data_IF_963828917852
#
_entry.id   IF_963828917852
#
_cell.length_a   1.000
_cell.length_b   1.000
_cell.length_c   1.000
_cell.angle_alpha   90.00
_cell.angle_beta   90.00
_cell.angle_gamma   90.00
#
_symmetry.space_group_name_H-M   'P 1'
#
loop_
_entity.id
_entity.type
_entity.pdbx_description
1 polymer ?
#
# COMPACT_ATOMS: atom_id res chain seq x y z
N UNK A 1 -35.91 -0.55 -4.53
CA UNK A 1 -34.42 -0.98 -3.77
C UNK A 1 -33.89 -0.08 -3.00
N UNK A 2 -34.09 -1.25 -1.65
CA UNK A 2 -33.93 -0.22 0.12
C UNK A 2 -33.17 0.78 -0.06
N UNK A 3 -33.01 1.40 0.42
CA UNK A 3 -31.50 2.16 1.00
C UNK A 3 -30.47 1.09 1.44
N UNK A 4 -30.93 0.23 2.27
CA UNK A 4 -29.81 -1.06 2.89
C UNK A 4 -29.43 -1.32 1.43
N UNK A 5 -30.05 -1.86 0.96
CA UNK A 5 -29.41 -2.74 -0.62
C UNK A 5 -28.31 -1.99 -1.37
N UNK A 6 -28.71 -0.47 -1.65
CA UNK A 6 -27.90 0.45 -2.37
C UNK A 6 -26.14 0.48 -1.19
N UNK A 7 -26.43 0.71 0.20
CA UNK A 7 -25.11 0.66 0.87
C UNK A 7 -24.48 -0.71 0.81
N UNK A 8 -25.17 -1.36 1.19
CA UNK A 8 -24.61 -3.12 1.06
C UNK A 8 -23.65 -3.25 -0.77
N UNK A 9 -24.41 -3.11 -1.60
CA UNK A 9 -23.94 -2.65 -3.00
C UNK A 9 -22.66 -2.12 -2.94
N UNK A 10 -22.42 -0.46 -2.31
CA UNK A 10 -21.54 0.45 -2.56
C UNK A 10 -20.17 -0.40 -1.50
N UNK A 11 -20.67 -1.17 -0.52
CA UNK A 11 -19.75 -1.63 0.54
C UNK A 11 -18.70 -2.85 -0.69
N UNK A 12 -19.66 -3.78 -1.45
CA UNK A 12 -19.39 -5.08 -2.24
C UNK A 12 -18.35 -4.05 -3.34
N UNK A 13 -18.60 -2.83 -4.22
CA UNK A 13 -18.24 -2.36 -5.18
C UNK A 13 -17.09 -1.91 -4.79
N UNK A 14 -16.78 -1.74 -3.21
CA UNK A 14 -15.39 -1.01 -2.68
C UNK A 14 -14.55 -2.06 -2.55
N UNK A 15 -14.57 -3.06 -1.96
CA UNK A 15 -13.96 -4.19 -1.36
C UNK A 15 -13.78 -4.74 -3.10
N UNK A 16 -14.48 -5.10 -4.19
CA UNK A 16 -13.96 -5.66 -5.02
C UNK A 16 -12.86 -4.29 -5.92
N UNK A 17 -12.94 -3.33 -5.72
CA UNK A 17 -11.92 -2.27 -6.27
C UNK A 17 -10.46 -2.03 -5.20
N UNK A 18 -10.98 -2.84 -4.19
CA UNK A 18 -9.69 -3.05 -3.18
C UNK A 18 -8.88 -3.98 -3.77
N UNK A 19 -9.34 -5.00 -4.07
CA UNK A 19 -9.10 -6.47 -4.52
C UNK A 19 -7.97 -6.09 -5.74
N UNK A 20 -8.91 -5.48 -6.38
CA UNK A 20 -8.14 -4.90 -7.84
C UNK A 20 -6.55 -4.03 -7.35
N UNK A 21 -6.94 -3.13 -6.61
CA UNK A 21 -5.83 -2.41 -6.20
C UNK A 21 -4.42 -2.72 -5.78
N UNK A 22 -4.83 -4.16 -4.71
CA UNK A 22 -4.12 -5.34 -4.36
C UNK A 22 -3.29 -6.17 -5.50
N UNK A 23 -4.15 -6.59 -6.61
CA UNK A 23 -3.96 -7.06 -7.60
C UNK A 23 -2.50 -5.94 -8.39
N UNK A 24 -3.00 -5.69 -8.83
CA UNK A 24 -2.00 -4.36 -9.46
C UNK A 24 -0.59 -3.98 -8.68
N UNK A 25 -0.82 -3.56 -7.10
CA UNK A 25 0.37 -3.96 -6.18
C UNK A 25 1.28 -5.01 -6.34
N UNK A 26 1.08 -5.93 -6.67
CA UNK A 26 1.81 -7.17 -6.72
C UNK A 26 2.70 -7.28 -7.61
N UNK A 27 2.12 -5.88 -8.48
CA UNK A 27 3.35 -6.26 -9.90
C UNK A 27 4.18 -5.35 -9.39
N UNK A 28 4.51 -4.50 -8.39
CA UNK A 28 5.85 -3.63 -7.80
C UNK A 28 6.80 -4.17 -7.92
N UNK A 29 6.91 -5.29 -7.27
CA UNK A 29 7.86 -6.11 -7.34
C UNK A 29 8.89 -6.23 -8.64
N UNK A 30 8.01 -6.86 -9.48
CA UNK A 30 8.28 -6.80 -10.60
C UNK A 30 9.11 -5.29 -11.20
N UNK A 31 8.34 -4.71 -11.37
CA UNK A 31 9.10 -2.61 -11.35
C UNK A 31 10.04 -2.20 -11.30
N UNK A 32 10.59 -2.83 -9.79
CA UNK A 32 11.27 -2.16 -9.17
C UNK A 32 12.54 -3.25 -9.14
N UNK A 33 12.46 -4.35 -9.78
CA UNK A 33 13.65 -5.51 -10.33
C UNK A 33 14.20 -4.85 -11.53
N UNK A 34 13.10 -4.51 -12.58
CA UNK A 34 13.31 -4.36 -13.79
C UNK A 34 13.91 -2.46 -13.88
N UNK A 35 13.40 -1.86 -12.97
CA UNK A 35 14.40 -0.64 -12.91
C UNK A 35 15.92 0.04 -13.19
N UNK A 36 16.38 0.70 -13.94
CA UNK A 36 17.38 1.23 -14.12
C UNK A 36 17.86 2.37 -12.90
N UNK A 37 17.08 3.00 -12.06
CA UNK A 37 17.43 3.33 -11.49
C UNK A 37 17.17 2.87 -9.76
N UNK A 38 17.74 3.64 -8.42
CA UNK A 38 17.94 3.57 -7.66
C UNK A 38 15.88 3.11 -6.99
N UNK A 39 15.53 2.53 -6.06
CA UNK A 39 14.32 2.56 -5.56
C UNK A 39 13.92 3.60 -4.99
N UNK A 40 14.84 4.45 -4.17
CA UNK A 40 14.03 5.86 -3.98
C UNK A 40 13.91 7.27 -5.17
N UNK A 41 14.78 6.89 -6.20
CA UNK A 41 14.54 7.46 -7.37
C UNK A 41 13.45 6.92 -8.06
N UNK A 42 13.12 5.73 -8.39
CA UNK A 42 12.32 4.94 -8.46
C UNK A 42 10.78 5.82 -7.98
N UNK A 43 10.92 5.76 -6.99
CA UNK A 43 9.98 6.39 -5.94
C UNK A 43 8.97 7.83 -6.60
N UNK A 44 10.35 8.86 -6.34
CA UNK A 44 10.52 9.96 -7.19
C UNK A 44 9.77 10.08 -8.61
N UNK A 45 10.04 9.31 -9.37
CA UNK A 45 9.82 9.31 -10.98
C UNK A 45 8.33 8.96 -10.78
N UNK A 46 8.31 8.00 -10.06
CA UNK A 46 6.19 7.01 -10.30
C UNK A 46 5.86 8.49 -9.71
N UNK A 47 5.98 9.26 -8.32
CA UNK A 47 5.35 10.12 -7.40
C UNK A 47 4.54 11.36 -8.85
N UNK A 48 6.49 11.69 -9.09
CA UNK A 48 6.13 12.56 -10.63
C UNK A 48 5.85 12.77 -11.63
N UNK A 49 5.36 11.33 -11.99
CA UNK A 49 4.55 11.26 -12.92
C UNK A 49 2.79 11.14 -12.39
N UNK A 50 2.74 10.97 -11.99
CA UNK A 50 1.26 10.75 -11.48
C UNK A 50 0.41 12.14 -11.44
N UNK A 51 1.64 13.38 -10.42
CA UNK A 51 0.93 14.20 -10.63
C UNK A 51 0.34 15.01 -11.15
N UNK A 52 0.99 15.17 -12.73
CA UNK A 52 -0.18 15.31 -14.30
C UNK A 52 -1.79 14.56 -14.16
N UNK A 53 -1.39 13.44 -14.10
CA UNK A 53 -2.76 12.80 -13.90
C UNK A 53 -3.88 13.27 -12.88
N UNK A 54 -2.84 13.35 -11.57
CA UNK A 54 -4.40 13.98 -10.97
C UNK A 54 -4.60 15.42 -10.92
N UNK A 55 -3.41 16.25 -11.50
CA UNK A 55 -4.40 17.64 -11.94
C UNK A 55 -5.23 17.43 -13.04
N UNK A 56 -4.81 16.64 -13.81
CA UNK A 56 -5.86 16.62 -15.17
C UNK A 56 -7.32 15.92 -14.67
N UNK A 57 -7.19 15.12 -13.60
CA UNK A 57 -8.79 14.67 -12.88
C UNK A 57 -9.33 15.17 -12.43
N UNK A 58 -8.37 16.80 -11.38
CA UNK A 58 -9.06 18.00 -10.33
C UNK A 58 -9.78 18.54 -11.71
N UNK A 59 -8.88 19.01 -12.70
CA UNK A 59 -9.66 20.07 -13.42
C UNK A 59 -10.72 19.40 -14.16
N UNK A 60 -10.93 17.99 -14.38
CA UNK A 60 -12.11 17.77 -15.30
C UNK A 60 -13.19 17.58 -13.54
N UNK A 61 -13.01 17.44 -12.58
CA UNK A 61 -13.66 17.19 -10.89
C UNK A 61 -14.14 18.78 -11.13
N UNK A 62 -14.02 19.64 -10.93
CA UNK A 62 -13.78 21.21 -10.96
C UNK A 62 -15.14 21.87 -11.85
N UNK A 63 -14.41 21.12 -13.07
CA UNK A 63 -15.41 21.27 -14.23
C UNK A 63 -17.22 21.27 -13.69
N UNK A 64 -16.79 19.60 -13.28
CA UNK A 64 -18.22 19.30 -13.01
C UNK A 64 -18.87 18.93 -11.84
N UNK A 65 -17.80 20.01 -10.66
CA UNK A 65 -18.87 20.27 -9.51
C UNK A 65 -18.07 20.87 -8.22
N UNK A 66 -18.30 21.68 -7.14
CA UNK A 66 -17.65 22.39 -7.16
C UNK A 66 -16.58 21.66 -5.94
N UNK A 67 -15.59 21.76 -6.33
CA UNK A 67 -14.60 21.02 -5.35
C UNK A 67 -13.28 21.50 -4.99
N UNK A 68 -12.90 21.64 -3.34
CA UNK A 68 -11.90 22.24 -2.85
C UNK A 68 -10.37 21.70 -3.30
N UNK A 69 -9.61 22.43 -4.12
CA UNK A 69 -8.63 22.09 -4.34
C UNK A 69 -7.56 22.49 -3.25
N UNK A 70 -7.71 23.60 -2.52
CA UNK A 70 -6.46 23.90 -1.29
C UNK A 70 -6.46 23.50 -0.22
N UNK A 71 -6.36 22.72 0.52
CA UNK A 71 -5.93 22.40 1.74
C UNK A 71 -6.32 23.51 2.85
N UNK A 72 -6.42 23.21 3.88
CA UNK A 72 -7.26 24.68 5.14
C UNK A 72 -5.55 24.35 5.82
N UNK A 73 -4.37 24.58 6.57
CA UNK A 73 -3.47 24.63 7.43
C UNK A 73 -3.57 23.26 8.17
N UNK A 74 -4.68 23.05 8.40
CA UNK A 74 -4.76 21.64 9.53
C UNK A 74 -4.68 20.55 8.31
N UNK A 75 -5.32 20.87 7.43
CA UNK A 75 -5.13 19.69 5.85
C UNK A 75 -3.82 19.56 5.67
N UNK A 76 -2.89 20.41 5.24
CA UNK A 76 -1.67 21.01 4.80
C UNK A 76 -1.14 20.03 5.56
N UNK A 77 -0.88 20.42 6.78
CA UNK A 77 -0.11 19.63 7.91
C UNK A 77 0.18 18.15 7.78
N UNK A 78 -1.74 17.81 7.72
CA UNK A 78 -1.71 16.40 7.56
C UNK A 78 -1.30 15.83 6.46
N UNK A 79 -1.34 16.16 4.88
CA UNK A 79 -0.96 15.96 4.02
C UNK A 79 0.39 15.61 3.64
N UNK A 80 1.51 16.72 4.65
CA UNK A 80 2.82 17.16 4.48
C UNK A 80 3.10 15.70 5.31
N UNK A 81 2.84 15.27 6.22
CA UNK A 81 3.05 14.32 7.37
C UNK A 81 2.22 12.77 6.99
N UNK A 82 1.63 12.32 5.77
CA UNK A 82 1.37 11.57 5.09
C UNK A 82 2.59 11.34 4.05
N UNK A 83 2.82 12.33 3.18
CA UNK A 83 4.09 12.54 2.26
C UNK A 83 5.32 11.96 2.95
N UNK A 84 5.18 12.37 4.10
CA UNK A 84 6.83 12.10 4.82
C UNK A 84 6.79 10.87 5.33
N UNK A 85 5.66 10.11 6.02
CA UNK A 85 5.18 8.78 6.45
C UNK A 85 5.88 7.57 4.89
N UNK A 86 5.22 8.24 4.03
CA UNK A 86 5.16 7.05 2.65
C UNK A 86 6.06 7.07 2.35
N UNK A 87 7.47 8.37 1.52
CA UNK A 87 8.57 8.52 1.90
C UNK A 87 9.23 7.86 2.69
N UNK A 88 9.08 8.23 4.18
CA UNK A 88 9.98 7.17 5.21
C UNK A 88 9.52 5.70 4.74
N UNK A 89 8.72 5.35 4.49
CA UNK A 89 8.19 4.00 4.03
C UNK A 89 8.83 3.03 2.97
N UNK A 90 8.84 3.98 1.99
CA UNK A 90 10.41 3.87 0.76
C UNK A 90 11.65 3.59 1.37
N UNK A 91 12.04 4.65 1.86
CA UNK A 91 13.47 4.73 2.13
C UNK A 91 13.74 3.36 3.12
N UNK A 92 12.94 3.26 4.61
CA UNK A 92 13.27 1.95 5.14
C UNK A 92 12.89 0.65 4.77
N UNK A 93 11.99 0.55 3.67
CA UNK A 93 11.78 -0.19 3.31
C UNK A 93 12.89 -0.82 2.55
N UNK A 94 13.91 -0.20 1.45
CA UNK A 94 15.14 -0.28 1.04
C UNK A 94 16.47 -0.71 2.08
N UNK A 95 16.31 0.20 3.11
CA UNK A 95 17.22 -0.27 3.94
C UNK A 95 17.18 -1.37 4.97
N UNK A 96 15.53 -1.91 5.10
CA UNK A 96 15.82 -3.21 5.56
C UNK A 96 15.97 -4.41 4.51
N UNK A 97 15.75 -4.53 2.89
CA UNK A 97 16.07 -5.17 2.08
C UNK A 97 17.64 -5.40 2.61
N UNK A 98 18.38 -4.52 2.28
CA UNK A 98 19.95 -4.36 2.51
C UNK A 98 20.46 -5.07 3.68
N UNK A 99 19.71 -4.80 4.84
CA UNK A 99 20.42 -4.47 6.32
C UNK A 99 19.72 -6.23 6.47
N UNK A 100 18.79 -6.92 6.01
CA UNK A 100 18.58 -8.21 6.94
C UNK A 100 17.91 -8.94 5.77
N UNK A 101 17.31 -10.29 5.84
CA UNK A 101 16.77 -11.32 5.08
C UNK A 101 15.42 -10.39 4.29
N UNK A 102 15.61 -10.90 2.99
CA UNK A 102 14.48 -10.38 2.35
C UNK A 102 13.11 -10.64 3.25
N UNK A 103 13.06 -12.22 3.71
CA UNK A 103 12.02 -12.72 4.61
C UNK A 103 11.51 -11.92 5.14
N UNK A 104 12.98 -11.55 6.42
CA UNK A 104 12.48 -10.74 7.42
C UNK A 104 11.72 -9.36 7.38
N UNK A 105 12.47 -8.77 6.23
CA UNK A 105 11.76 -7.41 5.68
C UNK A 105 10.30 -7.08 5.13
N UNK A 106 9.93 -8.41 4.67
CA UNK A 106 8.91 -8.60 4.03
C UNK A 106 7.53 -9.29 4.93
N UNK A 107 8.16 -9.87 6.26
CA UNK A 107 7.45 -10.10 7.27
C UNK A 107 7.28 -8.94 8.26
N UNK A 108 7.95 -8.26 8.61
CA UNK A 108 8.01 -6.98 9.53
C UNK A 108 7.08 -6.18 9.23
N UNK A 109 7.64 -6.19 7.39
CA UNK A 109 6.68 -5.03 7.01
C UNK A 109 4.88 -5.35 6.80
N UNK A 110 4.76 -6.52 6.58
CA UNK A 110 3.52 -6.75 6.81
C UNK A 110 2.87 -6.98 8.32
N UNK A 111 3.31 -6.58 9.23
CA UNK A 111 3.15 -5.92 10.19
C UNK A 111 1.89 -4.76 10.26
N UNK A 112 2.10 -3.74 9.43
CA UNK A 112 1.18 -2.50 8.80
C UNK A 112 -0.54 -2.55 9.40
N UNK A 113 -1.01 -3.99 9.14
CA UNK A 113 -2.13 -3.75 9.55
C UNK A 113 -2.40 -3.56 11.15
N UNK A 114 -1.38 -4.12 12.17
CA UNK A 114 -1.81 -3.93 13.39
C UNK A 114 -1.68 -2.39 13.77
N UNK A 115 -0.83 -2.06 13.31
CA UNK A 115 -0.71 -0.35 13.27
C UNK A 115 -1.49 0.16 13.15
N UNK A 116 -2.21 -0.13 11.54
CA UNK A 116 -3.64 0.50 11.43
C UNK A 116 -5.16 0.63 12.36
N UNK A 117 -4.69 -1.05 12.56
CA UNK A 117 -6.12 -1.26 13.65
C UNK A 117 -6.03 -0.90 15.17
N UNK A 118 -5.08 -0.58 15.47
CA UNK A 118 -4.51 0.22 17.03
C UNK A 118 -4.92 1.44 16.66
N UNK A 119 -4.19 2.42 15.38
CA UNK A 119 -4.48 3.83 15.52
C UNK A 119 -6.04 3.92 15.23
N UNK A 120 -6.54 2.90 14.08
CA UNK A 120 -7.75 3.40 13.85
C UNK A 120 -9.35 3.21 14.92
N UNK A 121 -8.86 2.01 16.04
CA UNK A 121 -9.64 2.21 17.16
C UNK A 121 -9.18 3.78 17.94
N UNK A 122 -8.25 4.19 18.14
CA UNK A 122 -8.06 5.43 18.92
C UNK A 122 -9.03 6.97 18.14
N UNK A 123 -7.97 6.66 16.85
CA UNK A 123 -8.60 8.02 16.08
C UNK A 123 -9.83 8.24 15.30
N UNK A 124 -10.62 6.69 15.49
CA UNK A 124 -11.73 7.13 14.27
C UNK A 124 -12.94 6.17 15.32
N UNK A 125 -12.66 5.45 16.44
CA UNK A 125 -13.65 4.69 17.06
C UNK A 125 -13.90 3.47 16.62
N UNK A 126 -13.18 2.94 15.27
CA UNK A 126 -13.07 1.38 14.72
C UNK A 126 -13.07 0.25 15.83
N UNK A 127 -14.06 -0.31 16.61
CA UNK A 127 -13.96 -1.42 17.37
C UNK A 127 -13.67 -2.56 16.54
N UNK A 128 -12.84 -3.33 16.64
CA UNK A 128 -12.48 -4.65 15.91
C UNK A 128 -13.42 -5.68 16.65
N UNK A 129 -14.74 -6.67 15.84
CA UNK A 129 -14.28 -7.85 16.81
C UNK A 129 -13.34 -9.04 16.69
N UNK A 130 -13.51 -9.79 17.54
CA UNK A 130 -12.55 -10.95 18.07
C UNK A 130 -12.27 -11.37 16.59
N UNK A 131 -13.33 -11.65 15.72
CA UNK A 131 -13.09 -12.44 14.14
C UNK A 131 -12.19 -11.74 13.37
N UNK A 132 -11.93 -10.46 14.01
CA UNK A 132 -11.14 -9.50 12.86
C UNK A 132 -9.45 -9.81 13.66
N UNK A 133 -9.69 -9.93 14.91
CA UNK A 133 -7.94 -10.43 15.59
C UNK A 133 -7.78 -11.75 15.03
N UNK A 134 -9.11 -12.50 15.38
CA UNK A 134 -8.82 -14.54 14.79
C UNK A 134 -8.07 -13.92 13.22
N UNK A 135 -8.87 -13.35 12.34
CA UNK A 135 -8.63 -13.45 10.73
C UNK A 135 -7.22 -12.39 10.94
N UNK A 136 -7.11 -11.32 11.19
CA UNK A 136 -5.51 -10.67 11.11
C UNK A 136 -4.52 -11.84 11.41
N UNK A 137 -4.30 -12.36 12.47
CA UNK A 137 -3.91 -13.27 12.94
C UNK A 137 -3.47 -14.93 11.93
N UNK A 138 -4.28 -15.17 11.37
CA UNK A 138 -4.27 -15.76 10.57
C UNK A 138 -3.90 -15.78 9.20
N UNK A 139 -3.85 -14.37 8.35
CA UNK A 139 -3.77 -14.24 7.34
C UNK A 139 -2.26 -13.35 7.86
N UNK A 140 -1.94 -13.37 8.46
CA UNK A 140 -0.25 -13.20 9.32
C UNK A 140 0.26 -14.31 9.47
N UNK A 141 -0.04 -15.33 10.02
CA UNK A 141 0.63 -16.77 10.52
C UNK A 141 0.53 -17.33 8.45
N UNK A 142 -0.27 -16.71 7.54
CA UNK A 142 -0.17 -17.62 6.36
C UNK A 142 0.76 -17.00 5.72
N UNK A 143 0.80 -15.52 5.93
CA UNK A 143 2.01 -14.84 5.33
C UNK A 143 3.35 -15.35 5.63
N UNK A 144 3.58 -14.91 6.83
CA UNK A 144 4.91 -15.95 7.56
C UNK A 144 5.57 -17.30 6.82
N UNK A 145 4.37 -17.80 6.90
CA UNK A 145 4.29 -19.53 6.11
C UNK A 145 4.85 -19.39 4.76
N UNK A 146 4.28 -18.37 4.25
CA UNK A 146 4.63 -18.32 2.60
C UNK A 146 6.09 -17.64 2.68
N UNK A 147 6.46 -16.62 3.16
CA UNK A 147 7.48 -16.30 3.18
C UNK A 147 8.37 -17.17 3.66
N UNK A 148 8.50 -18.28 4.12
CA UNK A 148 9.39 -18.94 4.89
C UNK A 148 9.67 -20.17 4.43
N UNK A 149 8.32 -20.53 3.38
CA UNK A 149 8.84 -21.96 2.81
C UNK A 149 9.64 -21.22 0.90
N UNK A 150 9.94 -20.02 0.60
CA UNK A 150 10.51 -19.67 -0.23
C UNK A 150 11.51 -19.11 0.09
N UNK A 151 12.03 -18.98 0.98
CA UNK A 151 13.24 -18.38 1.62
C UNK A 151 13.89 -18.96 3.35
N UNK A 152 15.33 -18.93 3.36
CA UNK A 152 15.86 -19.34 4.40
C UNK A 152 15.47 -19.56 6.25
N UNK A 153 15.95 -19.59 6.74
CA UNK A 153 15.97 -19.65 8.23
C UNK A 153 15.75 -17.62 8.49
N UNK A 154 14.58 -17.73 9.63
CA UNK A 154 14.85 -16.07 10.05
C UNK A 154 15.88 -15.89 10.86
N UNK A 155 16.72 -14.82 10.37
CA UNK A 155 17.94 -14.52 10.96
C UNK A 155 17.79 -13.79 12.21
N UNK A 156 18.74 -13.97 13.14
CA UNK A 156 18.45 -12.72 14.47
C UNK A 156 18.39 -11.36 14.84
N UNK A 157 17.33 -10.95 15.44
CA UNK A 157 17.08 -9.51 15.14
C UNK A 157 18.45 -8.83 14.69
N UNK A 158 18.03 -7.91 13.65
CA UNK A 158 19.20 -6.75 13.33
C UNK A 158 18.57 -5.57 13.07
N UNK A 159 19.81 -4.75 12.45
CA UNK A 159 19.34 -2.80 12.12
C UNK A 159 18.25 -2.77 11.19
N UNK A 160 18.35 -3.98 9.93
CA UNK A 160 17.33 -4.42 9.08
C UNK A 160 16.15 -4.63 9.43
N UNK A 161 15.69 -5.12 10.27
CA UNK A 161 14.52 -5.71 10.88
C UNK A 161 13.81 -4.51 11.68
N UNK A 162 14.48 -3.78 12.82
CA UNK A 162 14.32 -2.62 13.05
C UNK A 162 14.19 -1.38 11.74
N UNK A 163 14.57 -1.40 10.88
CA UNK A 163 13.72 -0.59 9.88
C UNK A 163 12.60 -1.23 9.13
N UNK A 164 12.57 -2.62 8.95
CA UNK A 164 11.54 -2.85 8.29
C UNK A 164 9.82 -2.48 9.43
N UNK A 165 10.30 -2.83 10.70
CA UNK A 165 9.32 -2.24 11.53
C UNK A 165 8.72 -0.79 11.14
N UNK A 166 10.11 0.21 11.27
CA UNK A 166 10.02 1.73 10.81
C UNK A 166 8.84 1.91 9.56
N UNK A 167 9.11 1.28 8.59
CA UNK A 167 8.69 1.05 7.48
C UNK A 167 6.90 0.61 7.80
N UNK A 168 6.84 -0.67 8.45
CA UNK A 168 5.50 -1.00 9.19
C UNK A 168 4.64 0.41 9.20
N UNK A 169 4.91 0.60 10.79
CA UNK A 169 4.44 1.50 11.40
C UNK A 169 4.32 3.22 10.45
N UNK A 170 5.30 3.89 9.39
CA UNK A 170 5.06 4.71 8.82
C UNK A 170 4.21 4.38 7.72
N UNK A 171 4.06 3.24 6.97
CA UNK A 171 2.69 2.87 5.94
C UNK A 171 1.38 2.96 6.93
N UNK A 172 1.24 2.17 7.83
CA UNK A 172 0.31 2.18 8.66
C UNK A 172 -0.15 3.61 9.35
N UNK A 173 0.93 4.38 9.58
CA UNK A 173 0.55 6.26 9.80
C UNK A 173 0.04 6.86 8.36
N UNK A 174 0.40 6.37 7.01
CA UNK A 174 -0.39 7.20 5.76
C UNK A 174 -1.79 6.70 5.62
N UNK A 175 -1.66 5.40 6.37
CA UNK A 175 -3.05 4.82 5.81
C UNK A 175 -4.43 5.64 6.55
N UNK A 176 -3.58 6.10 8.14
CA UNK A 176 -4.82 6.67 9.00
C UNK A 176 -4.73 7.75 8.38
N UNK A 177 -3.76 8.60 8.00
CA UNK A 177 -3.72 9.89 7.66
C UNK A 177 -4.79 9.56 6.14
N UNK A 178 -4.39 9.14 5.10
CA UNK A 178 -4.84 8.91 4.07
C UNK A 178 -6.28 8.81 4.15
N UNK A 179 -6.92 8.22 5.05
CA UNK A 179 -8.21 7.92 5.49
C UNK A 179 -9.08 9.39 6.15
N UNK A 180 -8.00 9.84 7.17
CA UNK A 180 -8.40 11.54 7.58
C UNK A 180 -8.64 12.30 6.52
N UNK A 181 -7.80 12.05 5.52
CA UNK A 181 -7.77 13.30 4.57
C UNK A 181 -9.47 12.85 3.72
N UNK A 182 -9.40 12.01 3.70
CA UNK A 182 -10.93 11.21 2.99
C UNK A 182 -12.16 11.82 3.52
N UNK A 183 -12.23 12.19 4.36
CA UNK A 183 -13.72 13.25 4.96
C UNK A 183 -13.76 14.64 4.58
N UNK A 184 -12.57 15.10 4.25
CA UNK A 184 -12.93 16.88 3.42
C UNK A 184 -12.09 16.66 1.99
N UNK A 185 -11.16 15.87 1.54
CA UNK A 185 -10.57 16.29 0.32
C UNK A 185 -11.09 15.24 -0.51
N UNK A 186 -11.00 14.83 -1.81
CA UNK A 186 -11.46 14.15 -2.99
C UNK A 186 -10.24 13.54 -3.17
N UNK A 187 -10.16 12.39 -3.71
CA UNK A 187 -8.86 11.43 -4.02
C UNK A 187 -7.90 12.20 -5.12
N UNK A 188 -8.29 12.55 -6.00
CA UNK A 188 -7.04 13.19 -7.01
C UNK A 188 -6.19 14.49 -6.39
N UNK A 189 -7.17 14.77 -5.04
CA UNK A 189 -6.74 16.51 -4.33
C UNK A 189 -5.61 15.58 -3.92
N UNK A 190 -5.93 14.43 -2.44
CA UNK A 190 -5.49 13.96 -1.62
C UNK A 190 -3.95 13.40 -2.19
N UNK A 191 -4.15 12.44 -3.46
CA UNK A 191 -2.83 11.98 -4.24
C UNK A 191 -2.02 13.26 -4.86
N UNK A 192 -2.49 14.01 -5.28
CA UNK A 192 -1.79 15.53 -5.96
C UNK A 192 -0.95 15.80 -5.16
N UNK A 193 -1.03 16.32 -3.77
CA UNK A 193 -0.63 16.86 -2.98
C UNK A 193 0.23 15.64 -1.91
N UNK A 194 -0.52 14.21 -1.79
CA UNK A 194 0.56 13.49 -0.90
C UNK A 194 1.75 12.72 -2.02
N UNK A 195 1.77 13.19 -3.33
CA UNK A 195 2.88 12.72 -4.30
C UNK A 195 3.70 13.71 -4.20
N UNK A 196 2.76 15.09 -4.53
CA UNK A 196 3.82 16.14 -5.20
C UNK A 196 4.80 16.72 -4.19
N UNK A 197 4.39 16.49 -2.68
CA UNK A 197 4.87 16.50 -1.67
C UNK A 197 6.06 15.34 -1.12
N UNK A 198 5.93 14.52 -1.79
CA UNK A 198 6.61 12.87 -1.61
C UNK A 198 7.83 13.09 -2.64
N UNK A 199 7.33 13.69 -3.68
CA UNK A 199 8.28 13.60 -4.45
C UNK A 199 9.40 14.12 -4.51
N UNK A 200 10.04 15.13 -3.99
CA UNK A 200 11.21 16.23 -3.63
C UNK A 200 11.81 15.72 -2.56
N UNK A 201 10.77 15.30 -1.53
CA UNK A 201 11.74 14.15 -0.39
C UNK A 201 12.60 12.69 -0.86
N UNK A 202 11.97 12.03 -1.81
CA UNK A 202 12.29 11.01 -2.08
C UNK A 202 13.70 11.57 -3.31
N UNK A 203 13.29 12.60 -4.19
CA UNK A 203 14.65 12.60 -4.97
C UNK A 203 15.58 13.31 -3.74
N UNK A 204 15.64 13.97 -2.76
CA UNK A 204 16.33 14.45 -2.13
C UNK A 204 17.33 13.47 -1.72
N UNK A 205 16.23 12.32 -0.62
CA UNK A 205 17.18 11.24 -0.30
C UNK A 205 17.87 10.23 -1.20
N UNK A 206 17.60 10.12 -2.72
CA UNK A 206 18.13 9.26 -3.23
C UNK A 206 19.31 10.06 -4.01
N UNK A 207 19.65 11.23 -4.03
CA UNK A 207 20.64 12.12 -4.07
C UNK A 207 21.83 12.01 -2.79
N UNK A 208 21.33 12.59 -1.77
CA UNK A 208 22.08 12.15 -0.56
C UNK A 208 22.87 10.93 -0.20
N UNK A 209 22.16 9.62 -0.76
CA UNK A 209 22.37 8.69 -0.96
C UNK A 209 23.52 7.75 -2.20
N UNK A 210 23.43 8.71 -3.08
CA UNK A 210 23.96 8.50 -4.24
C UNK A 210 23.33 7.65 -4.71
N UNK A 211 22.20 7.74 -5.45
CA UNK A 211 21.55 6.72 -6.25
C UNK A 211 21.65 7.25 -7.35
N UNK A 212 21.68 6.06 -8.63
CA UNK A 212 21.27 6.45 -10.50
C UNK A 212 19.97 7.58 -10.45
N UNK A 213 19.49 8.21 -10.44
CA UNK A 213 18.18 8.93 -10.37
C UNK A 213 17.56 8.82 -12.32
N UNK A 214 18.49 9.18 -12.95
CA UNK A 214 18.44 9.03 -14.44
C UNK A 214 18.32 7.15 -15.29
N UNK A 215 17.18 7.15 -15.47
CA UNK A 215 17.23 6.17 -16.39
C UNK A 215 17.92 6.09 -17.88
N UNK A 216 18.72 5.01 -18.21
CA UNK A 216 19.44 5.57 -18.79
C UNK A 216 19.02 4.71 -20.71
N UNK A 217 17.78 4.23 -20.13
CA UNK A 217 17.42 3.58 -22.07
C UNK A 217 15.47 4.06 -22.05
N UNK A 218 14.97 4.21 -23.34
CA UNK A 218 13.81 4.77 -22.73
C UNK A 218 13.18 3.57 -22.83
N UNK A 219 13.71 2.11 -22.86
CA UNK A 219 12.79 1.28 -21.79
C UNK A 219 12.75 1.79 -20.57
N UNK A 220 13.50 2.29 -19.78
CA UNK A 220 13.37 1.95 -18.45
C UNK A 220 12.88 3.35 -18.50
N UNK A 221 12.74 4.53 -18.89
CA UNK A 221 11.76 5.78 -19.21
C UNK A 221 10.15 5.39 -19.27
N UNK A 222 9.86 4.73 -20.45
CA UNK A 222 8.96 3.55 -20.36
C UNK A 222 8.19 2.84 -19.17
N UNK A 223 9.11 1.75 -18.49
CA UNK A 223 9.07 1.21 -17.31
C UNK A 223 8.44 1.96 -16.24
N UNK A 224 9.39 3.21 -15.55
CA UNK A 224 8.75 3.98 -14.53
C UNK A 224 7.86 4.58 -15.26
N UNK A 225 7.32 5.35 -16.52
CA UNK A 225 6.00 5.84 -17.00
C UNK A 225 4.61 4.57 -16.32
N UNK A 226 5.06 3.54 -16.19
CA UNK A 226 3.96 2.21 -16.81
C UNK A 226 4.05 2.27 -15.48
N UNK A 227 4.68 1.60 -14.39
CA UNK A 227 5.27 1.96 -12.98
C UNK A 227 3.99 2.72 -12.45
N UNK A 228 4.17 4.35 -12.50
CA UNK A 228 3.55 5.40 -12.65
C UNK A 228 1.85 5.07 -12.76
N UNK A 229 1.89 4.98 -13.42
CA UNK A 229 0.19 4.88 -13.97
C UNK A 229 -0.17 3.17 -13.72
N UNK A 230 0.48 2.56 -13.49
CA UNK A 230 -0.34 1.13 -13.34
C UNK A 230 -0.49 1.03 -11.65
N UNK A 231 0.57 1.64 -11.05
CA UNK A 231 0.30 1.35 -9.17
C UNK A 231 0.14 2.75 -8.56
N UNK A 232 0.78 3.75 -8.97
CA UNK A 232 0.01 4.98 -8.25
C UNK A 232 -1.69 5.50 -9.54
N UNK A 233 -1.79 6.11 -10.32
CA UNK A 233 -2.41 6.41 -11.07
C UNK A 233 -3.88 5.45 -10.76
N UNK A 234 -3.55 4.68 -10.84
CA UNK A 234 -4.76 3.43 -11.00
C UNK A 234 -4.88 2.63 -9.41
N UNK A 235 -3.99 1.88 -9.24
CA UNK A 235 -4.19 1.01 -7.96
C UNK A 235 -4.23 2.08 -6.75
N UNK A 236 -3.32 2.82 -6.33
CA UNK A 236 -3.40 3.92 -5.33
C UNK A 236 -4.28 4.77 -5.17
N UNK A 237 -4.77 4.92 -6.60
CA UNK A 237 -6.30 6.39 -6.51
C UNK A 237 -7.24 5.32 -6.06
N UNK A 238 -7.59 3.95 -6.23
CA UNK A 238 -8.81 3.21 -6.24
C UNK A 238 -8.47 2.95 -4.01
N UNK A 239 -6.78 2.67 -4.00
CA UNK A 239 -6.56 2.18 -2.61
C UNK A 239 -7.24 3.72 -1.76
N UNK A 240 -7.10 5.06 -2.36
CA UNK A 240 -6.90 6.11 -1.31
C UNK A 240 -8.58 6.01 -1.07
N UNK A 241 -9.10 6.25 -2.79
CA UNK A 241 -10.86 5.66 -2.70
C UNK A 241 -11.47 4.98 -1.92
N UNK A 242 -10.76 4.18 -1.53
CA UNK A 242 -11.55 2.68 -1.03
C UNK A 242 -11.24 3.39 0.66
N UNK A 243 -10.36 3.40 0.85
CA UNK A 243 -10.17 4.38 1.90
C UNK A 243 -11.20 5.23 3.41
N UNK A 244 -11.92 6.09 1.71
CA UNK A 244 -13.14 7.13 2.20
C UNK A 244 -14.82 6.06 2.52
N UNK A 245 -14.09 4.91 2.20
CA UNK A 245 -15.43 4.03 1.88
C UNK A 245 -15.57 3.05 3.53
N UNK A 246 -13.93 2.09 3.25
CA UNK A 246 -14.11 1.01 3.89
C UNK A 246 -13.50 1.33 5.49
N UNK A 247 -13.55 0.72 6.48
CA UNK A 247 -13.05 0.71 7.68
C UNK A 247 -11.16 1.20 6.90
N UNK A 248 -10.67 2.29 7.90
CA UNK A 248 -8.84 1.68 7.89
C UNK A 248 -8.43 0.12 7.96
N UNK A 249 -8.50 -0.29 8.99
CA UNK A 249 -8.69 -1.98 8.93
C UNK A 249 -8.47 -2.68 8.03
N UNK A 250 -9.77 -2.65 7.56
CA UNK A 250 -10.11 -3.64 6.09
C UNK A 250 -8.97 -3.03 5.27
N UNK A 251 -8.69 -2.35 5.22
CA UNK A 251 -8.31 -1.57 3.17
C UNK A 251 -6.49 -2.34 3.69
N UNK A 252 -5.96 -1.85 5.35
CA UNK A 252 -4.81 -2.36 5.86
C UNK A 252 -4.82 -3.99 5.73
N UNK A 253 -5.44 -4.60 5.94
CA UNK A 253 -5.47 -6.44 6.13
C UNK A 253 -6.00 -6.59 4.74
N UNK A 254 -6.41 -5.78 3.99
CA UNK A 254 -6.71 -6.74 2.49
C UNK A 254 -4.86 -6.52 1.70
N UNK A 255 -4.41 -5.71 2.14
CA UNK A 255 -2.85 -5.86 1.20
C UNK A 255 -2.33 -7.25 1.87
N UNK A 256 -2.76 -7.79 2.80
CA UNK A 256 -1.40 -9.21 2.95
C UNK A 256 -2.19 -10.13 2.30
N UNK A 257 -3.26 -10.02 1.10
CA UNK A 257 -3.36 -10.92 -0.33
C UNK A 257 -2.15 -10.59 -1.22
N UNK A 258 -1.00 -9.85 -1.30
CA UNK A 258 -0.08 -9.57 -1.80
C UNK A 258 0.72 -10.62 -1.90
N UNK A 259 1.04 -10.84 -1.16
CA UNK A 259 2.57 -12.15 -0.90
C UNK A 259 1.70 -13.38 -1.73
N UNK A 260 0.26 -13.59 -1.61
CA UNK A 260 -0.40 -14.89 -2.21
C UNK A 260 -0.44 -14.37 -3.71
N UNK A 261 -1.19 -13.06 -4.34
CA UNK A 261 -1.14 -12.68 -5.75
C UNK A 261 0.25 -12.52 -6.81
N UNK A 262 1.47 -12.25 -5.57
CA UNK A 262 2.40 -12.14 -6.31
C UNK A 262 3.64 -13.70 -6.24
N UNK A 263 3.40 -14.55 -5.40
CA UNK A 263 3.04 -16.13 -5.77
C UNK A 263 2.34 -16.99 -7.12
N UNK A 264 1.05 -16.25 -6.99
CA UNK A 264 0.32 -16.63 -8.10
C UNK A 264 1.06 -16.17 -9.44
N UNK A 265 1.54 -14.87 -9.82
CA UNK A 265 1.70 -14.34 -11.15
C UNK A 265 3.02 -14.86 -10.90
N UNK A 266 3.67 -15.28 -10.56
CA UNK A 266 5.19 -16.08 -10.57
C UNK A 266 5.08 -17.22 -10.96
N UNK A 267 4.42 -18.29 -10.47
CA UNK A 267 3.34 -19.53 -10.82
C UNK A 267 3.04 -19.18 -12.86
N UNK A 268 2.08 -18.26 -12.74
CA UNK A 268 1.16 -18.28 -14.39
C UNK A 268 2.51 -17.69 -15.30
N UNK A 269 3.01 -16.56 -15.00
CA UNK A 269 4.38 -16.19 -16.03
C UNK A 269 5.78 -16.17 -15.92
N UNK A 270 6.04 -17.06 -14.98
CA UNK A 270 7.46 -17.08 -14.82
C UNK A 270 7.64 -19.10 -14.58
N UNK A 271 5.90 -19.74 -14.80
CA UNK A 271 6.32 -21.06 -14.47
C UNK A 271 6.95 -21.44 -12.98
N UNK A 272 7.10 -21.02 -12.31
CA UNK A 272 7.80 -21.25 -10.89
C UNK A 272 6.85 -22.66 -10.23
N UNK A 273 7.40 -23.54 -10.19
CA UNK A 273 6.36 -24.44 -9.18
C UNK A 273 5.86 -23.99 -7.66
N UNK A 274 4.37 -23.73 -7.30
CA UNK A 274 3.94 -24.17 -6.39
C UNK A 274 3.93 -25.31 -5.18
N UNK A 275 5.05 -24.88 -4.59
CA UNK A 275 5.10 -26.05 -2.99
C UNK A 275 3.61 -26.12 -2.58
N UNK A 276 2.97 -27.25 -2.06
CA UNK A 276 2.02 -27.57 -1.18
C UNK A 276 2.08 -26.74 0.08
N UNK A 277 2.68 -26.43 0.65
CA UNK A 277 3.32 -25.26 1.82
C UNK A 277 3.16 -23.97 1.65
N UNK A 278 3.17 -23.58 0.15
CA UNK A 278 2.59 -22.31 -0.35
C UNK A 278 1.22 -22.21 -0.63
N UNK A 279 0.50 -23.54 -0.80
CA UNK A 279 -1.24 -23.57 -1.44
C UNK A 279 -1.58 -23.18 0.27
N UNK A 280 -1.06 -24.13 1.01
CA UNK A 280 -1.92 -23.79 2.60
C UNK A 280 -1.28 -22.41 2.99
N UNK A 281 -0.22 -21.93 2.68
CA UNK A 281 0.02 -20.53 3.46
C UNK A 281 -1.32 -19.72 2.90
N UNK A 282 -1.51 -19.56 1.34
CA UNK A 282 -2.10 -18.89 0.73
C UNK A 282 -3.76 -19.38 1.47
N UNK A 283 -4.27 -20.33 1.27
CA UNK A 283 -5.50 -20.32 2.16
C UNK A 283 -5.83 -20.36 3.38
N UNK A 284 -4.45 -20.15 4.51
CA UNK A 284 -4.96 -19.48 5.28
C UNK A 284 -4.15 -17.64 5.43
N UNK A 285 -4.05 -17.26 4.57
CA UNK A 285 -4.38 -16.14 4.37
C UNK A 285 -5.69 -15.57 3.89
N UNK A 286 -6.24 -16.16 2.81
CA UNK A 286 -7.63 -16.07 2.51
C UNK A 286 -8.98 -16.22 3.44
N UNK A 287 -8.79 -17.49 4.24
CA UNK A 287 -8.77 -17.68 5.56
C UNK A 287 -9.10 -16.56 6.63
N UNK A 288 -7.94 -16.37 6.50
CA UNK A 288 -7.92 -14.91 7.51
C UNK A 288 -8.59 -13.78 6.81
N UNK A 289 -8.14 -13.20 5.90
CA UNK A 289 -9.44 -12.25 5.14
C UNK A 289 -10.47 -11.99 5.38
N UNK A 290 -10.94 -13.02 5.05
CA UNK A 290 -12.42 -13.32 4.67
C UNK A 290 -12.56 -13.37 6.31
N UNK A 291 -12.68 -13.76 7.54
CA UNK A 291 -12.80 -13.46 8.85
C UNK A 291 -12.38 -12.62 9.33
N UNK A 292 -11.61 -11.36 8.88
CA UNK A 292 -11.56 -9.61 9.41
C UNK A 292 -12.35 -9.20 8.55
N UNK A 293 -13.04 -9.78 7.40
CA UNK A 293 -14.44 -9.06 6.66
C UNK A 293 -15.68 -9.50 7.38
N UNK A 294 -15.48 -10.63 7.60
CA UNK A 294 -16.81 -11.27 8.66
C UNK A 294 -16.99 -10.41 10.09
N UNK A 295 -15.84 -9.80 10.42
CA UNK A 295 -15.76 -9.50 12.04
C UNK A 295 -16.46 -8.06 11.88
N UNK A 296 -16.52 -7.43 10.95
CA UNK A 296 -17.15 -5.71 10.88
C UNK A 296 -18.21 -5.80 10.56
N UNK A 297 -18.84 -6.88 9.53
CA UNK A 297 -20.54 -6.96 9.22
C UNK A 297 -21.76 -7.38 10.44
N UNK A 298 -21.21 -7.27 11.58
CA UNK A 298 -21.69 -7.73 12.54
C UNK A 298 -21.79 -6.59 13.24
N UNK A 299 -22.01 -5.15 12.63
CA UNK A 299 -22.47 -4.06 13.39
C UNK A 299 -23.87 -3.23 12.22
#
# INVERSE_FOLDING_TARGET
MSDVDQVARRDRTALAALFFACSLFSFTAVFVRLSEVGPAATGFWRDTFTVPFMIAWIAILVRRRPTRVLPTRREAASLFAAALMLATNVVTWQGAIMETSIANAVLLANLHPLVVAIGAYYLFGERMSWWFWAGLLFALGGTALLIRAGAGPLTVVNRGDLLALIGAASFGAWVLLAKAQRGSLSTPVTMAWNMGLGAPMLLIYAAVVGEPIMARSAFGWGLLFAFALTINVIGLSIFTYTTGRLSASINAAALLIIPVLATTYGWIVFDESVSLSQGIAAALVLAGLFLTQRGQRGR
#
